data_IF_460708895257
#
_entry.id   IF_460708895257
#
_cell.length_a   1.000
_cell.length_b   1.000
_cell.length_c   1.000
_cell.angle_alpha   90.00
_cell.angle_beta   90.00
_cell.angle_gamma   90.00
#
_symmetry.space_group_name_H-M   'P 1'
#
loop_
_entity.id
_entity.type
_entity.pdbx_description
1 polymer ?
#
# COMPACT_ATOMS: atom_id res chain seq x y z
N UNK A 1 14.93 8.56 4.93
CA UNK A 1 14.10 7.14 5.12
C UNK A 1 13.18 6.86 4.07
N UNK A 2 13.34 5.31 4.40
CA UNK A 2 13.16 4.25 3.04
C UNK A 2 11.08 4.77 3.30
N UNK A 3 10.57 5.39 1.87
CA UNK A 3 9.39 5.41 1.81
C UNK A 3 8.45 4.41 1.30
N UNK A 4 7.62 3.93 2.57
CA UNK A 4 6.65 2.58 1.73
C UNK A 4 5.40 3.07 1.47
N UNK A 5 4.69 2.13 1.03
CA UNK A 5 3.38 2.42 0.67
C UNK A 5 3.22 0.94 0.77
N UNK A 6 1.79 0.59 1.65
CA UNK A 6 1.35 -0.29 2.09
C UNK A 6 -0.10 -0.69 1.07
N UNK A 7 -0.38 -1.80 0.33
CA UNK A 7 -1.52 -2.13 -0.12
C UNK A 7 -2.01 -3.35 0.98
N UNK A 8 -3.49 -2.99 1.12
CA UNK A 8 -4.17 -4.18 1.46
C UNK A 8 -5.35 -4.27 1.07
N UNK A 9 -6.23 -5.89 1.35
CA UNK A 9 -7.78 -5.59 1.36
C UNK A 9 -8.32 -5.80 2.20
N UNK A 10 -8.06 -6.40 3.86
CA UNK A 10 -9.10 -6.76 4.26
C UNK A 10 -8.18 -6.29 5.88
N UNK A 11 -8.23 -6.81 7.08
CA UNK A 11 -8.18 -6.57 8.37
C UNK A 11 -6.95 -6.05 8.46
N UNK A 12 -5.66 -5.92 8.26
CA UNK A 12 -4.49 -5.30 8.43
C UNK A 12 -3.87 -5.97 9.69
N UNK A 13 -3.81 -6.82 9.60
CA UNK A 13 -2.37 -7.86 11.04
C UNK A 13 -1.60 -7.47 10.75
N UNK A 14 -0.68 -7.82 9.12
CA UNK A 14 0.25 -7.22 8.70
C UNK A 14 0.83 -6.31 8.51
N UNK A 15 0.03 -5.65 8.18
CA UNK A 15 0.05 -4.20 8.51
C UNK A 15 0.47 -3.38 9.73
N UNK A 16 -0.56 -3.93 11.20
CA UNK A 16 -0.65 -3.38 12.06
C UNK A 16 1.17 -4.14 12.70
N UNK A 17 1.82 -5.50 12.53
CA UNK A 17 2.69 -5.53 12.47
C UNK A 17 3.83 -4.82 11.86
N UNK A 18 3.69 -4.00 10.95
CA UNK A 18 4.71 -3.35 10.08
C UNK A 18 4.98 -2.08 11.02
N UNK A 19 3.91 -1.50 11.20
CA UNK A 19 3.71 -0.21 12.46
C UNK A 19 4.27 -0.64 13.88
N UNK A 20 4.33 -1.74 14.48
CA UNK A 20 4.20 -2.07 15.58
C UNK A 20 6.16 -1.83 15.52
N UNK A 21 6.58 -2.63 14.68
CA UNK A 21 7.76 -2.75 14.28
C UNK A 21 8.59 -1.24 14.18
N UNK A 22 8.27 -0.34 13.01
CA UNK A 22 8.82 0.47 13.25
C UNK A 22 8.78 1.34 14.34
N UNK A 23 7.72 1.46 14.98
CA UNK A 23 7.23 2.26 16.25
C UNK A 23 8.25 2.10 17.29
N UNK A 24 8.70 0.44 17.62
CA UNK A 24 9.57 0.00 18.23
C UNK A 24 10.92 -0.11 17.86
N UNK A 25 10.98 0.49 16.80
CA UNK A 25 12.56 0.53 16.49
C UNK A 25 13.37 -0.61 15.64
N UNK A 26 12.89 -1.79 15.69
CA UNK A 26 12.73 -2.46 15.30
C UNK A 26 13.50 -2.61 13.50
N UNK A 27 12.77 -1.73 13.47
CA UNK A 27 12.85 -1.22 11.58
C UNK A 27 13.15 -0.22 11.55
N UNK A 28 14.06 0.65 11.87
CA UNK A 28 14.68 1.79 11.79
C UNK A 28 15.19 2.31 10.47
N UNK A 29 14.56 3.73 10.14
CA UNK A 29 14.90 4.25 8.71
C UNK A 29 13.86 4.03 7.68
N UNK A 30 12.62 3.21 8.54
CA UNK A 30 11.66 3.10 7.19
C UNK A 30 10.16 3.93 7.84
N UNK A 31 9.45 4.44 6.92
CA UNK A 31 8.35 5.24 7.22
C UNK A 31 7.26 4.09 6.53
N UNK A 32 5.86 4.57 6.51
CA UNK A 32 4.43 4.04 6.11
C UNK A 32 4.20 5.82 5.31
N UNK A 33 4.00 5.60 4.14
CA UNK A 33 3.75 7.00 3.85
C UNK A 33 1.95 7.10 3.29
N UNK A 34 1.59 5.74 3.38
CA UNK A 34 0.60 5.99 2.22
C UNK A 34 0.24 4.28 2.72
N UNK A 35 -0.99 4.11 2.99
CA UNK A 35 -1.82 3.01 2.87
C UNK A 35 -3.13 2.79 1.84
N UNK A 36 -3.43 1.73 0.87
CA UNK A 36 -4.13 1.73 -0.04
C UNK A 36 -4.58 0.48 0.32
N UNK A 37 -5.90 0.34 -0.03
CA UNK A 37 -6.93 -0.40 0.32
C UNK A 37 -7.66 -0.45 -1.14
N UNK A 38 -8.00 -2.15 -1.66
CA UNK A 38 -8.97 -2.40 -2.64
C UNK A 38 -10.38 -2.63 -2.52
N UNK A 39 -10.59 -2.10 -0.81
CA UNK A 39 -12.02 -2.45 -0.65
C UNK A 39 -12.40 -1.18 0.39
N UNK A 40 -13.21 -0.36 0.48
CA UNK A 40 -13.53 0.97 1.52
C UNK A 40 -14.05 0.52 2.91
N UNK A 41 -14.73 -0.68 2.98
CA UNK A 41 -14.57 -1.80 4.31
C UNK A 41 -13.63 -2.03 5.01
N UNK A 42 -12.28 -1.99 4.11
CA UNK A 42 -11.16 -2.70 4.71
C UNK A 42 -11.06 -2.34 6.50
N UNK A 43 -10.60 -2.40 7.48
CA UNK A 43 -10.17 -2.04 8.94
C UNK A 43 -9.46 -1.98 8.91
N UNK A 44 -7.91 -2.43 7.75
CA UNK A 44 -6.85 -2.06 7.57
C UNK A 44 -6.74 -0.53 7.39
N UNK A 45 -7.31 0.24 6.83
CA UNK A 45 -7.53 1.69 6.57
C UNK A 45 -8.08 2.33 8.20
N UNK A 46 -8.89 1.99 8.92
CA UNK A 46 -8.68 2.30 10.48
C UNK A 46 -7.50 2.34 11.15
N UNK A 47 -6.82 1.36 10.81
CA UNK A 47 -5.52 1.24 11.86
C UNK A 47 -4.68 2.11 11.30
N UNK A 48 -4.58 2.26 9.80
CA UNK A 48 -3.52 3.76 9.53
C UNK A 48 -4.01 4.72 9.69
N UNK A 49 -5.31 4.84 9.67
CA UNK A 49 -5.73 6.45 10.15
C UNK A 49 -5.25 6.82 11.70
N UNK A 50 -5.64 5.91 12.67
CA UNK A 50 -5.15 5.65 13.94
C UNK A 50 -4.00 6.00 14.32
N UNK A 51 -3.13 5.72 13.42
CA UNK A 51 -1.27 5.50 13.62
C UNK A 51 -1.14 7.47 12.66
N UNK A 52 -2.21 8.08 12.33
CA UNK A 52 -1.86 9.17 11.48
C UNK A 52 -1.55 9.32 10.08
N UNK A 53 -1.43 7.83 9.23
CA UNK A 53 -1.06 7.59 8.15
C UNK A 53 -2.27 7.96 6.72
N UNK A 54 -2.17 8.68 5.28
CA UNK A 54 -3.00 8.81 4.75
C UNK A 54 -3.11 7.95 4.32
N UNK A 55 -4.50 7.80 3.65
CA UNK A 55 -5.08 6.39 3.01
C UNK A 55 -5.92 6.71 1.97
N UNK A 56 -5.99 5.71 1.11
CA UNK A 56 -6.60 5.98 -0.35
C UNK A 56 -7.35 4.35 -0.53
N UNK A 57 -8.53 4.53 -1.29
CA UNK A 57 -9.26 3.14 -1.90
C UNK A 57 -9.23 3.16 -3.23
N UNK A 58 -8.72 2.07 -3.47
CA UNK A 58 -8.41 2.26 -5.14
C UNK A 58 -8.80 0.74 -6.03
N UNK A 59 -9.85 0.79 -6.24
CA UNK A 59 -10.85 -0.44 -6.43
C UNK A 59 -10.35 -0.70 -8.08
N UNK A 60 -9.93 -2.30 -8.46
CA UNK A 60 -9.88 -2.11 -10.03
C UNK A 60 -11.49 -2.44 -10.79
N UNK A 61 -12.57 -2.29 -9.88
CA UNK A 61 -13.85 -2.64 -10.57
C UNK A 61 -14.03 -1.30 -10.98
N UNK A 62 -13.20 -0.17 -10.49
CA UNK A 62 -13.57 1.16 -10.93
C UNK A 62 -13.20 1.77 -12.24
N UNK A 63 -12.53 0.81 -12.63
CA UNK A 63 -11.77 1.28 -14.04
C UNK A 63 -12.05 0.14 -15.16
N UNK A 64 -12.23 0.63 -16.72
CA UNK A 64 -12.38 -0.33 -17.83
C UNK A 64 -11.29 -1.33 -17.78
N UNK A 65 -10.04 -0.78 -17.64
CA UNK A 65 -9.03 -1.87 -18.03
C UNK A 65 -7.70 -1.95 -16.58
N UNK A 66 -7.10 -2.82 -16.69
CA UNK A 66 -6.01 -2.93 -16.05
C UNK A 66 -4.97 -2.40 -16.09
N UNK A 67 -4.40 -1.36 -16.92
CA UNK A 67 -3.90 -0.52 -17.36
C UNK A 67 -4.22 0.63 -16.71
N UNK A 68 -5.31 1.18 -17.02
CA UNK A 68 -5.54 2.63 -15.95
C UNK A 68 -5.76 2.23 -14.74
N UNK A 69 -6.32 1.21 -13.97
CA UNK A 69 -6.34 0.67 -12.89
C UNK A 69 -4.91 1.02 -11.87
N UNK A 70 -4.05 0.50 -12.77
CA UNK A 70 -2.42 0.46 -12.49
C UNK A 70 -1.75 1.95 -12.36
N UNK A 71 -2.04 2.80 -13.49
CA UNK A 71 -1.86 4.65 -13.83
C UNK A 71 -2.84 4.99 -12.74
N UNK A 72 -3.49 4.68 -12.10
CA UNK A 72 -4.06 5.28 -11.09
C UNK A 72 -3.28 5.02 -9.49
N UNK A 73 -3.01 3.76 -9.41
CA UNK A 73 -2.23 3.12 -8.21
C UNK A 73 -1.03 3.97 -8.62
N UNK A 74 0.27 4.06 -9.64
CA UNK A 74 1.10 4.53 -9.82
C UNK A 74 1.06 5.79 -9.27
N UNK A 75 -0.07 6.72 -9.93
CA UNK A 75 -0.23 8.32 -9.84
C UNK A 75 -0.17 8.60 -8.13
N UNK A 76 -1.03 7.69 -7.61
CA UNK A 76 -0.95 7.61 -5.68
C UNK A 76 0.33 7.74 -5.13
N UNK A 77 1.32 6.34 -5.51
CA UNK A 77 2.11 5.84 -5.16
C UNK A 77 3.17 6.77 -5.24
N UNK A 78 3.24 7.74 -6.49
CA UNK A 78 4.41 8.87 -6.86
C UNK A 78 4.21 10.00 -6.05
N UNK A 79 3.02 10.41 -6.06
CA UNK A 79 2.51 11.28 -5.02
C UNK A 79 3.05 11.48 -3.53
N UNK A 80 3.52 10.26 -3.04
CA UNK A 80 3.53 9.93 -2.19
C UNK A 80 5.32 9.88 -2.21
N UNK A 81 6.09 10.04 -2.87
CA UNK A 81 7.32 9.40 -2.76
C UNK A 81 7.80 8.00 -3.10
N UNK A 82 6.64 7.25 -2.80
CA UNK A 82 6.88 5.62 -2.70
C UNK A 82 7.94 5.08 -3.02
N UNK A 83 8.84 4.26 -2.37
CA UNK A 83 10.46 3.63 -2.98
C UNK A 83 9.97 2.30 -2.84
N UNK A 84 9.37 1.93 -1.71
CA UNK A 84 9.03 0.46 -1.64
C UNK A 84 7.78 -0.02 -1.25
N UNK A 85 7.15 -0.86 -2.77
CA UNK A 85 5.41 -1.43 -1.69
C UNK A 85 5.45 -2.59 -1.41
N UNK A 86 4.83 -2.37 -0.47
CA UNK A 86 4.35 -3.90 0.85
C UNK A 86 3.05 -4.48 0.37
N UNK A 87 2.65 -5.37 -0.21
CA UNK A 87 1.76 -5.93 -0.14
C UNK A 87 1.15 -6.96 1.23
N UNK A 88 0.21 -6.55 2.00
CA UNK A 88 -0.19 -7.14 3.28
C UNK A 88 -1.36 -7.80 3.39
N UNK A 89 -1.62 -8.82 2.79
CA UNK A 89 -3.15 -9.30 2.32
C UNK A 89 -3.65 -8.43 1.13
N UNK A 90 -2.78 -8.37 0.31
CA UNK A 90 -3.69 -7.72 -0.65
C UNK A 90 -4.00 -8.47 -1.54
N UNK A 91 -5.53 -8.86 -2.00
CA UNK A 91 -6.26 -9.60 -2.61
C UNK A 91 -6.86 -9.31 -3.96
N UNK A 92 -6.17 -8.33 -4.97
CA UNK A 92 -6.60 -7.71 -5.59
C UNK A 92 -5.21 -8.09 -6.97
N UNK A 93 -5.49 -7.69 -8.15
CA UNK A 93 -4.11 -8.24 -9.16
C UNK A 93 -3.47 -6.83 -9.41
N UNK A 94 -2.24 -6.76 -9.60
CA UNK A 94 -2.06 -6.06 -10.12
C UNK A 94 -1.35 -6.10 -12.14
N UNK A 95 -1.63 -5.25 -12.73
CA UNK A 95 -1.00 -5.29 -13.96
C UNK A 95 0.36 -5.23 -14.36
N UNK A 96 1.04 -5.84 -15.28
CA UNK A 96 1.87 -5.28 -15.09
C UNK A 96 3.14 -3.95 -15.69
N UNK A 97 2.02 -3.10 -15.73
CA UNK A 97 2.57 -1.63 -15.62
C UNK A 97 2.58 -1.10 -14.55
N UNK A 98 2.34 -1.41 -13.68
CA UNK A 98 2.93 -1.54 -11.90
C UNK A 98 3.57 -2.14 -11.66
N UNK A 99 3.98 -3.21 -11.91
CA UNK A 99 4.71 -4.43 -11.58
C UNK A 99 6.37 -3.49 -12.13
N UNK A 100 6.03 -3.61 -13.41
CA UNK A 100 7.26 -2.94 -14.14
C UNK A 100 8.20 -1.56 -13.87
N UNK A 101 6.84 -0.89 -12.59
CA UNK A 101 7.37 0.51 -12.17
C UNK A 101 8.05 0.25 -11.23
N UNK A 102 7.18 -0.51 -9.90
CA UNK A 102 8.58 -0.83 -8.74
C UNK A 102 9.01 -2.25 -9.00
N UNK A 103 9.73 -2.49 -10.08
CA UNK A 103 10.57 -3.84 -10.41
C UNK A 103 11.42 -4.06 -9.02
N UNK A 104 11.77 -4.85 -8.56
CA UNK A 104 12.59 -5.15 -7.39
C UNK A 104 12.42 -4.08 -6.48
N UNK A 105 11.15 -3.55 -6.32
CA UNK A 105 10.60 -2.63 -4.95
C UNK A 105 9.58 -3.20 -4.64
N UNK A 106 8.68 -4.38 -5.07
CA UNK A 106 7.22 -4.99 -4.37
C UNK A 106 8.06 -5.97 -3.68
N UNK A 107 7.20 -6.36 -2.43
CA UNK A 107 7.26 -7.30 -1.37
C UNK A 107 6.16 -7.93 -1.06
N UNK A 108 5.93 -8.99 -0.85
CA UNK A 108 4.79 -9.58 -0.36
C UNK A 108 4.78 -10.42 1.00
N UNK A 109 4.08 -9.88 1.80
CA UNK A 109 3.75 -10.71 3.10
C UNK A 109 3.04 -11.47 3.80
#
# INVERSE_FOLDING_TARGET
>A
MLKIGVMVSGGGTNLQAIMDKIASGELPGCEIVTVVSSKADAYALERAKRNNIPTAVISKKDFETIDQYDEALLRHMKSYEVELVVLAGFLSLLGEKFVSAYKNAIINV
#
